data_IF_990771629607
#
_entry.id   IF_990771629607
#
_cell.length_a   1.000
_cell.length_b   1.000
_cell.length_c   1.000
_cell.angle_alpha   90.00
_cell.angle_beta   90.00
_cell.angle_gamma   90.00
#
_symmetry.space_group_name_H-M   'P 1'
#
loop_
_entity.id
_entity.type
_entity.pdbx_description
1 polymer ?
#
# COMPACT_ATOMS: atom_id res chain seq x y z
N UNK A 1 19.26 33.39 0.28
CA UNK A 1 17.99 33.10 -0.32
C UNK A 1 17.14 33.57 0.30
N UNK A 2 16.11 33.69 -0.26
CA UNK A 2 14.90 34.41 -0.05
C UNK A 2 13.86 32.98 0.37
N UNK A 3 13.05 32.86 1.07
CA UNK A 3 12.13 31.87 1.68
C UNK A 3 10.69 32.85 1.10
N UNK A 4 9.81 31.50 0.33
CA UNK A 4 8.83 31.94 -0.27
C UNK A 4 7.38 31.04 0.27
N UNK A 5 6.56 31.55 0.74
CA UNK A 5 5.43 30.68 1.13
C UNK A 5 3.67 31.16 1.06
N UNK A 6 3.01 30.48 0.54
CA UNK A 6 2.11 30.15 0.13
C UNK A 6 1.28 29.23 0.90
N UNK A 7 0.84 30.03 1.87
CA UNK A 7 -0.19 29.12 3.50
C UNK A 7 -1.30 28.81 2.78
N UNK A 8 -2.23 29.06 1.64
CA UNK A 8 -3.08 29.02 1.42
C UNK A 8 -3.30 27.84 0.51
N UNK A 9 -1.92 27.54 -0.02
CA UNK A 9 -1.54 26.08 -0.95
C UNK A 9 -0.81 25.50 -0.07
N UNK A 10 -0.62 25.60 0.54
CA UNK A 10 -0.13 24.14 1.66
C UNK A 10 -1.37 24.15 2.63
N UNK A 11 -2.00 24.53 3.03
CA UNK A 11 -3.37 24.20 3.82
C UNK A 11 -4.52 23.27 2.79
N UNK A 12 -3.86 23.93 1.58
CA UNK A 12 -4.92 23.44 0.80
C UNK A 12 -4.72 21.54 0.26
N UNK A 13 -3.08 21.86 0.20
CA UNK A 13 -1.90 20.63 -0.23
C UNK A 13 -2.50 19.31 1.20
N UNK A 14 -2.53 19.91 2.66
CA UNK A 14 -2.59 19.12 3.82
C UNK A 14 -4.35 18.34 3.61
N UNK A 15 -4.96 19.10 3.67
CA UNK A 15 -6.47 18.96 2.91
C UNK A 15 -6.86 17.80 1.84
N UNK A 16 -5.94 17.81 0.91
CA UNK A 16 -5.93 16.89 0.03
C UNK A 16 -5.25 15.34 0.30
N UNK A 17 -4.18 15.71 1.12
CA UNK A 17 -3.69 14.64 2.05
C UNK A 17 -4.40 13.35 2.89
N UNK A 18 -4.95 14.61 3.90
CA UNK A 18 -6.02 13.78 5.48
C UNK A 18 -7.74 13.68 3.99
N UNK A 19 -7.67 13.80 3.26
CA UNK A 19 -9.24 13.39 2.11
C UNK A 19 -8.54 11.93 1.45
N UNK A 20 -7.21 11.68 1.18
CA UNK A 20 -6.81 10.61 0.52
C UNK A 20 -6.60 9.22 1.33
N UNK A 21 -7.31 9.70 3.03
CA UNK A 21 -6.36 8.17 4.31
C UNK A 21 -7.97 7.60 3.81
N UNK A 22 -7.93 6.46 4.75
CA UNK A 22 -9.29 4.91 4.58
C UNK A 22 -8.94 4.10 4.93
N UNK A 23 -9.25 3.26 5.70
CA UNK A 23 -9.01 1.54 5.93
C UNK A 23 -9.00 1.20 4.73
N UNK A 24 -8.26 -0.39 4.53
CA UNK A 24 -8.59 -1.36 3.58
C UNK A 24 -8.64 -2.49 4.26
N UNK A 25 -10.23 -3.10 3.83
CA UNK A 25 -10.63 -4.23 4.69
C UNK A 25 -9.70 -5.56 3.97
N UNK A 26 -9.89 -6.45 4.87
CA UNK A 26 -8.88 -7.74 4.46
C UNK A 26 -9.77 -8.80 3.52
N UNK A 27 -9.74 -8.84 2.75
CA UNK A 27 -10.64 -10.05 2.05
C UNK A 27 -9.29 -11.67 1.76
N UNK A 28 -10.26 -12.26 2.01
CA UNK A 28 -9.84 -13.96 2.14
C UNK A 28 -10.46 -14.51 0.91
N UNK A 29 -9.92 -15.63 0.48
CA UNK A 29 -10.35 -16.47 -0.58
C UNK A 29 -10.69 -18.07 0.28
N UNK A 30 -11.29 -19.13 -0.67
CA UNK A 30 -11.53 -20.45 0.09
C UNK A 30 -10.12 -20.99 -0.65
N UNK A 31 -9.91 -22.19 -0.50
CA UNK A 31 -9.01 -23.18 -1.18
C UNK A 31 -10.12 -23.92 -2.34
N UNK A 32 -9.72 -23.98 -3.26
CA UNK A 32 -10.46 -24.42 -4.37
C UNK A 32 -10.61 -26.10 -4.28
N UNK A 33 -10.00 -26.91 -3.99
CA UNK A 33 -9.99 -28.52 -3.16
C UNK A 33 -9.16 -28.47 -2.18
N UNK A 34 -9.41 -29.72 -2.10
CA UNK A 34 -9.35 -29.80 0.00
C UNK A 34 -7.60 -30.47 0.09
N UNK A 35 -7.14 -30.70 -1.13
CA UNK A 35 -5.53 -31.26 -1.38
C UNK A 35 -4.64 -29.96 -1.00
N UNK A 36 -3.69 -30.83 -0.18
CA UNK A 36 -2.23 -29.84 0.34
C UNK A 36 -2.11 -28.55 -0.50
N UNK A 37 -1.99 -28.82 -1.87
CA UNK A 37 -1.33 -27.90 -2.70
C UNK A 37 -2.22 -26.47 -2.71
N UNK A 38 -3.91 -26.91 -3.05
CA UNK A 38 -4.61 -25.75 -3.14
C UNK A 38 -4.97 -25.48 -1.79
N UNK A 39 -4.60 -26.03 -0.18
CA UNK A 39 -4.63 -25.42 0.67
C UNK A 39 -3.92 -24.19 1.00
N UNK A 40 -2.55 -24.97 0.73
CA UNK A 40 -1.05 -24.27 0.97
C UNK A 40 -1.08 -22.93 0.19
N UNK A 41 -1.52 -23.05 -1.02
CA UNK A 41 -1.34 -21.80 -2.04
C UNK A 41 -2.07 -20.59 -1.56
N UNK A 42 -3.04 -20.97 -1.03
CA UNK A 42 -4.59 -20.22 -0.66
C UNK A 42 -4.52 -19.65 0.67
N UNK A 43 -3.58 -20.51 1.52
CA UNK A 43 -2.93 -19.83 2.89
C UNK A 43 -1.59 -18.79 2.40
N UNK A 44 -0.75 -18.96 1.59
CA UNK A 44 -0.21 -18.01 0.93
C UNK A 44 -0.66 -16.69 0.77
N UNK A 45 -1.73 -16.54 -0.26
CA UNK A 45 -2.56 -15.32 -1.07
C UNK A 45 -3.30 -14.95 0.42
N UNK A 46 -3.88 -15.42 0.82
CA UNK A 46 -4.56 -14.88 2.29
C UNK A 46 -3.30 -13.77 3.31
N UNK A 47 -2.20 -14.56 3.58
CA UNK A 47 -1.66 -13.97 4.37
C UNK A 47 -0.92 -12.49 3.69
N UNK A 48 -0.88 -13.30 2.20
CA UNK A 48 -0.08 -11.88 1.66
C UNK A 48 -1.54 -10.99 1.08
N UNK A 49 -2.21 -11.16 1.02
CA UNK A 49 -3.62 -9.87 1.16
C UNK A 49 -3.62 -9.31 1.99
N UNK A 50 -3.26 -10.15 3.43
CA UNK A 50 -3.42 -9.55 5.18
C UNK A 50 -2.55 -8.23 4.86
N UNK A 51 -1.52 -8.74 5.05
CA UNK A 51 -0.41 -8.14 5.05
C UNK A 51 -0.39 -6.66 4.00
N UNK A 52 -0.95 -6.61 2.76
CA UNK A 52 -0.83 -5.78 2.11
C UNK A 52 -1.95 -4.49 2.23
N UNK A 53 -3.15 -5.39 3.03
CA UNK A 53 -4.28 -4.71 3.71
C UNK A 53 -3.37 -3.67 5.07
N UNK A 54 -2.83 -4.31 6.01
CA UNK A 54 -2.37 -3.88 6.83
C UNK A 54 -1.49 -3.15 6.49
N UNK A 55 -0.59 -2.89 5.67
CA UNK A 55 0.59 -1.96 5.33
C UNK A 55 -0.38 -0.85 4.61
N UNK A 56 -1.49 -0.91 4.02
CA UNK A 56 -2.27 0.05 3.18
C UNK A 56 -2.61 1.05 4.22
N UNK A 57 -3.22 0.41 5.48
CA UNK A 57 -4.14 0.73 6.32
C UNK A 57 -2.92 1.65 7.04
N UNK A 58 -1.97 1.58 7.54
CA UNK A 58 -0.92 1.98 7.67
C UNK A 58 -0.20 3.28 7.09
N UNK A 59 -0.40 2.94 6.14
CA UNK A 59 0.32 4.08 5.20
C UNK A 59 -0.60 5.54 4.98
N UNK A 60 -2.27 4.90 5.49
CA UNK A 60 -3.20 6.10 5.18
C UNK A 60 -2.90 6.52 6.91
N UNK A 61 -2.75 6.60 7.74
CA UNK A 61 -2.27 6.96 8.80
C UNK A 61 -1.10 7.53 8.83
N UNK A 62 -0.22 7.71 8.17
CA UNK A 62 1.26 8.12 7.82
C UNK A 62 0.72 9.47 7.15
N UNK A 63 0.05 9.31 6.27
CA UNK A 63 -0.47 10.23 5.08
C UNK A 63 -1.72 11.42 5.92
N UNK A 64 -1.97 10.59 7.08
CA UNK A 64 -2.75 11.77 8.08
C UNK A 64 -1.71 12.78 8.78
N UNK A 65 -0.75 12.10 9.42
CA UNK A 65 0.58 12.77 9.97
C UNK A 65 0.63 13.84 9.36
N UNK A 66 1.38 13.04 8.35
CA UNK A 66 1.69 13.78 7.25
C UNK A 66 0.82 15.92 6.55
N UNK A 67 -0.68 14.95 6.74
CA UNK A 67 -1.07 16.22 7.00
C UNK A 67 -1.16 17.37 8.15
N UNK A 68 -1.35 16.84 9.12
CA UNK A 68 -0.45 17.14 10.69
C UNK A 68 0.45 18.18 10.32
N UNK A 69 1.32 17.54 10.06
CA UNK A 69 2.63 18.03 10.05
C UNK A 69 2.68 19.65 8.73
N UNK A 70 2.10 19.31 7.44
CA UNK A 70 2.11 20.51 6.78
C UNK A 70 1.04 21.56 7.18
N UNK A 71 -0.04 21.26 7.67
CA UNK A 71 -0.87 22.24 8.28
C UNK A 71 -0.59 22.92 9.98
N UNK A 72 0.14 22.46 10.38
CA UNK A 72 1.30 22.75 11.88
C UNK A 72 2.12 23.82 11.37
N UNK A 73 3.08 23.19 10.37
CA UNK A 73 4.28 24.08 9.73
C UNK A 73 3.80 25.16 9.08
N UNK A 74 2.71 25.37 8.29
CA UNK A 74 2.22 26.55 7.53
C UNK A 74 1.20 27.58 8.78
N UNK A 75 1.10 27.01 9.48
CA UNK A 75 0.94 27.88 10.94
C UNK A 75 1.68 28.91 11.34
N UNK A 76 3.17 27.53 11.44
CA UNK A 76 3.66 28.40 12.35
C UNK A 76 4.51 29.49 11.41
N UNK A 77 4.65 29.38 10.19
CA UNK A 77 5.13 29.99 8.81
C UNK A 77 4.49 31.42 9.24
N UNK A 78 2.95 31.23 8.58
CA UNK A 78 2.18 32.62 8.82
C UNK A 78 2.28 33.25 10.43
N UNK A 79 2.15 32.95 10.84
CA UNK A 79 2.71 33.63 12.38
C UNK A 79 3.71 33.90 12.27
N UNK A 80 4.87 33.30 12.14
CA UNK A 80 6.03 33.92 12.48
C UNK A 80 5.69 35.07 11.26
N UNK A 81 4.98 35.14 9.70
CA UNK A 81 5.20 36.39 8.84
C UNK A 81 4.48 37.63 9.34
N UNK A 82 3.48 37.15 10.46
CA UNK A 82 2.49 38.52 11.60
C UNK A 82 3.48 38.79 12.52
N UNK A 83 4.54 38.04 12.73
CA UNK A 83 5.30 38.67 14.16
C UNK A 83 6.54 39.27 13.08
N UNK A 84 7.13 38.97 12.12
CA UNK A 84 8.01 39.88 11.07
C UNK A 84 7.21 41.05 10.97
N UNK A 85 5.77 41.12 10.62
CA UNK A 85 5.21 42.48 9.37
C UNK A 85 4.84 43.38 10.94
N UNK A 86 4.83 42.56 11.77
CA UNK A 86 4.46 43.73 13.23
C UNK A 86 5.78 44.44 13.48
N UNK A 87 6.42 43.69 13.62
CA UNK A 87 7.85 44.21 13.95
C UNK A 87 8.27 45.32 13.22
N UNK A 88 8.28 45.01 12.02
CA UNK A 88 8.59 46.42 11.01
C UNK A 88 7.85 47.69 10.67
N UNK A 89 6.46 47.09 11.12
CA UNK A 89 5.40 48.52 11.57
C UNK A 89 5.90 49.04 12.30
N UNK A 90 6.53 48.12 13.79
CA UNK A 90 6.53 49.01 14.90
C UNK A 90 8.04 49.28 15.53
N UNK A 91 8.77 49.25 13.88
CA UNK A 91 10.54 49.37 14.01
C UNK A 91 11.29 49.04 14.71
N UNK A 92 10.72 47.88 15.60
CA UNK A 92 11.09 46.58 16.63
C UNK A 92 11.97 45.55 16.07
N UNK A 93 12.39 44.90 16.67
CA UNK A 93 13.02 43.44 16.29
C UNK A 93 11.82 42.61 16.26
N UNK A 94 11.29 41.88 15.28
CA UNK A 94 10.57 40.57 15.30
C UNK A 94 10.49 39.89 16.83
N UNK A 95 9.72 39.38 16.92
CA UNK A 95 9.23 37.97 18.31
C UNK A 95 9.58 36.83 17.27
N UNK A 96 10.34 35.77 17.59
CA UNK A 96 10.62 34.65 17.05
C UNK A 96 9.32 33.44 17.94
N UNK A 97 8.34 33.40 16.63
CA UNK A 97 7.55 32.13 17.28
C UNK A 97 7.61 30.94 17.82
N UNK A 98 6.73 30.47 18.35
CA UNK A 98 7.21 28.97 18.75
C UNK A 98 6.99 27.68 18.17
N UNK A 99 7.97 27.44 18.00
CA UNK A 99 7.96 25.86 17.03
C UNK A 99 6.35 25.23 17.16
N UNK A 100 6.03 24.10 16.19
CA UNK A 100 5.10 23.38 15.92
C UNK A 100 5.01 22.58 16.82
N UNK A 101 4.17 22.26 17.37
CA UNK A 101 3.86 20.90 17.93
C UNK A 101 3.96 19.72 17.65
N UNK A 102 4.57 18.85 18.77
CA UNK A 102 4.82 17.33 18.08
C UNK A 102 3.86 16.71 16.88
N UNK A 103 4.35 15.85 16.66
CA UNK A 103 3.27 15.13 15.71
C UNK A 103 2.88 13.50 16.22
N UNK A 104 1.95 13.65 15.86
CA UNK A 104 1.40 11.82 16.97
C UNK A 104 2.08 10.94 16.25
N UNK A 105 2.59 9.90 17.11
CA UNK A 105 2.75 8.71 16.18
C UNK A 105 2.29 7.68 15.95
N UNK A 106 2.72 7.12 14.64
CA UNK A 106 2.03 6.15 14.43
C UNK A 106 2.45 4.50 14.41
N UNK A 107 1.64 3.90 15.38
CA UNK A 107 2.43 2.56 15.68
C UNK A 107 2.71 1.70 14.73
N UNK A 108 3.70 0.77 14.42
CA UNK A 108 4.20 -0.04 13.76
C UNK A 108 3.13 -1.24 13.14
N UNK A 109 3.04 -1.39 12.06
CA UNK A 109 2.32 -2.67 11.80
C UNK A 109 2.64 -3.79 11.94
N UNK A 110 1.78 -4.40 12.35
CA UNK A 110 1.77 -6.06 12.80
C UNK A 110 1.71 -6.52 11.01
N UNK A 111 2.71 -7.16 10.31
CA UNK A 111 2.18 -7.95 9.43
C UNK A 111 2.54 -9.41 9.82
N UNK A 112 1.77 -10.49 8.95
CA UNK A 112 1.73 -11.22 8.69
C UNK A 112 2.32 -12.22 8.18
N UNK A 113 3.13 -13.16 9.10
CA UNK A 113 4.41 -14.11 8.58
C UNK A 113 3.29 -14.77 7.24
N UNK A 114 4.03 -14.64 5.72
CA UNK A 114 3.85 -15.76 4.80
C UNK A 114 4.36 -16.94 4.81
N UNK A 115 2.99 -18.56 5.32
CA UNK A 115 3.25 -19.67 5.37
C UNK A 115 4.22 -20.15 4.12
N UNK A 116 5.43 -20.86 4.86
CA UNK A 116 6.12 -22.01 3.78
C UNK A 116 5.30 -22.68 3.00
N UNK A 117 5.41 -23.19 1.80
CA UNK A 117 4.85 -24.54 1.34
C UNK A 117 5.53 -25.76 1.45
N UNK A 118 4.97 -27.07 1.97
CA UNK A 118 6.01 -28.00 2.31
C UNK A 118 6.22 -28.74 1.22
N UNK A 119 7.66 -29.13 1.26
CA UNK A 119 8.75 -29.54 0.20
C UNK A 119 8.43 -30.65 -0.22
N UNK A 120 7.83 -31.27 0.10
CA UNK A 120 7.03 -32.65 -0.15
C UNK A 120 5.66 -32.54 -0.04
N UNK A 121 4.43 -33.37 -0.28
CA UNK A 121 4.18 -33.47 -0.10
C UNK A 121 3.15 -35.37 0.16
N UNK A 122 2.57 -35.46 1.25
CA UNK A 122 2.69 -36.88 1.82
C UNK A 122 1.80 -38.01 0.57
N UNK A 123 2.47 -38.63 0.26
CA UNK A 123 1.75 -39.35 -0.84
C UNK A 123 -0.17 -39.98 -0.62
N UNK A 124 -0.33 -39.93 -1.47
CA UNK A 124 -2.40 -40.58 -1.47
C UNK A 124 -2.65 -41.33 -2.19
N UNK A 125 -3.46 -42.51 -1.92
CA UNK A 125 -3.86 -43.36 -2.82
C UNK A 125 -5.10 -42.33 -3.69
N UNK A 126 -5.32 -42.58 -4.79
CA UNK A 126 -5.82 -41.98 -6.60
C UNK A 126 -6.91 -41.80 -6.15
N UNK A 127 -7.77 -42.59 -5.27
CA UNK A 127 -9.01 -42.02 -4.55
C UNK A 127 -9.51 -41.03 -3.97
N UNK A 128 -8.46 -41.24 -2.60
CA UNK A 128 -8.02 -39.83 -1.81
C UNK A 128 -7.31 -38.76 -2.35
N UNK A 129 -6.98 -38.86 -3.20
CA UNK A 129 -6.42 -37.23 -3.96
C UNK A 129 -7.55 -36.98 -4.84
N UNK A 130 -8.11 -37.65 -5.30
CA UNK A 130 -9.71 -37.49 -6.67
C UNK A 130 -10.37 -36.79 -5.54
N UNK A 131 -11.06 -37.07 -4.13
CA UNK A 131 -11.65 -37.39 -3.60
C UNK A 131 -11.33 -35.40 -2.49
N UNK A 132 -9.77 -35.34 -2.45
CA UNK A 132 -9.27 -34.04 -1.93
C UNK A 132 -9.60 -33.03 -3.53
N UNK A 133 -9.25 -33.39 -4.23
CA UNK A 133 -8.92 -32.21 -5.87
C UNK A 133 -10.65 -31.91 -5.71
N UNK A 134 -11.92 -32.64 -5.96
CA UNK A 134 -13.16 -32.26 -5.92
C UNK A 134 -13.76 -31.62 -4.96
N UNK A 135 -13.55 -32.18 -3.79
CA UNK A 135 -14.17 -31.98 -2.41
C UNK A 135 -14.00 -30.89 -1.53
N UNK A 136 -13.49 -29.65 -2.33
CA UNK A 136 -13.56 -28.08 -2.30
C UNK A 136 -14.84 -27.52 -2.78
N UNK A 137 -14.62 -26.49 -2.50
CA UNK A 137 -15.90 -25.45 -2.88
C UNK A 137 -15.78 -24.75 -4.09
N UNK A 138 -14.68 -25.11 -4.85
CA UNK A 138 -14.63 -24.23 -6.39
C UNK A 138 -13.47 -23.42 -6.20
N UNK A 139 -13.57 -22.63 -7.62
CA UNK A 139 -12.45 -21.56 -7.27
C UNK A 139 -13.84 -19.78 -7.39
N UNK A 140 -14.90 -20.13 -6.96
CA UNK A 140 -15.22 -18.91 -7.32
C UNK A 140 -14.77 -18.01 -6.19
N UNK A 141 -14.65 -18.37 -5.24
CA UNK A 141 -13.79 -16.96 -4.07
C UNK A 141 -12.38 -16.84 -4.74
N UNK A 142 -11.76 -17.71 -5.19
CA UNK A 142 -10.06 -16.65 -5.74
C UNK A 142 -10.53 -15.93 -6.81
N UNK A 143 -11.44 -16.26 -7.77
CA UNK A 143 -12.02 -15.03 -8.77
C UNK A 143 -12.24 -13.51 -7.88
N UNK A 144 -13.33 -13.94 -6.79
CA UNK A 144 -13.80 -12.48 -6.05
C UNK A 144 -12.79 -11.85 -5.88
N UNK A 145 -11.50 -12.92 -4.88
CA UNK A 145 -10.24 -12.02 -4.50
C UNK A 145 -10.02 -11.46 -5.84
N UNK A 146 -9.26 -12.13 -7.01
CA UNK A 146 -8.87 -11.64 -7.84
C UNK A 146 -9.04 -9.77 -8.45
N UNK A 147 -10.76 -10.12 -8.38
CA UNK A 147 -11.47 -8.90 -9.10
C UNK A 147 -11.18 -7.66 -7.80
N UNK A 148 -10.99 -7.95 -6.60
CA UNK A 148 -11.18 -7.04 -5.17
C UNK A 148 -9.45 -6.55 -5.22
N UNK A 149 -8.46 -7.18 -5.64
CA UNK A 149 -7.33 -6.95 -5.91
C UNK A 149 -7.28 -5.57 -6.91
N UNK A 150 -8.01 -6.41 -8.43
CA UNK A 150 -7.64 -5.89 -9.51
C UNK A 150 -8.94 -3.95 -8.85
N UNK A 151 -9.27 -4.02 -8.44
CA UNK A 151 -9.89 -3.09 -7.75
C UNK A 151 -8.99 -1.90 -7.19
N UNK A 152 -8.13 -2.57 -6.08
CA UNK A 152 -7.69 -2.26 -5.18
C UNK A 152 -6.26 -1.71 -6.05
N UNK A 153 -5.46 -2.45 -6.76
CA UNK A 153 -4.12 -2.03 -8.23
C UNK A 153 -4.95 -0.76 -8.60
N UNK A 154 -6.22 -0.85 -9.69
CA UNK A 154 -6.19 0.46 -9.84
C UNK A 154 -6.56 1.44 -8.98
N UNK A 155 -7.43 1.71 -7.61
CA UNK A 155 -7.16 2.46 -6.79
C UNK A 155 -6.14 3.11 -6.69
N UNK A 156 -5.23 2.13 -5.97
CA UNK A 156 -4.02 2.94 -5.73
C UNK A 156 -3.03 3.09 -6.71
N UNK A 157 -3.39 2.82 -8.28
CA UNK A 157 -2.44 3.95 -9.07
C UNK A 157 -3.02 5.24 -8.81
N UNK A 158 -4.40 5.29 -8.83
CA UNK A 158 -5.18 7.04 -8.71
C UNK A 158 -4.93 7.32 -7.88
N UNK A 159 -4.81 6.80 -6.73
CA UNK A 159 -3.88 7.53 -5.05
C UNK A 159 -2.52 7.90 -5.36
N UNK A 160 -1.71 7.21 -5.99
CA UNK A 160 -0.28 7.52 -6.30
C UNK A 160 -0.37 8.68 -7.38
N UNK A 161 -1.37 9.34 -8.01
CA UNK A 161 -0.78 10.27 -9.14
C UNK A 161 -1.60 11.38 -8.47
N UNK A 162 -2.94 11.11 -7.62
CA UNK A 162 -3.46 12.21 -6.92
C UNK A 162 -2.50 12.48 -5.68
N UNK A 163 -1.59 11.97 -5.51
CA UNK A 163 -0.15 12.46 -4.12
C UNK A 163 0.76 12.88 -4.74
N UNK A 164 1.39 12.51 -6.18
CA UNK A 164 2.54 13.47 -6.83
C UNK A 164 2.25 14.71 -7.38
N UNK A 165 0.46 15.05 -7.52
CA UNK A 165 0.27 16.52 -7.67
C UNK A 165 0.17 17.04 -6.27
N UNK A 166 -0.08 16.13 -5.41
CA UNK A 166 0.03 16.96 -3.93
C UNK A 166 1.57 17.10 -3.53
N UNK A 167 2.44 16.51 -3.84
CA UNK A 167 3.63 17.07 -3.30
C UNK A 167 3.81 17.92 -4.30
N UNK A 168 3.52 17.93 -5.60
CA UNK A 168 4.30 19.11 -6.59
C UNK A 168 3.77 20.35 -5.98
N UNK A 169 2.19 20.14 -5.42
CA UNK A 169 1.73 21.73 -4.67
C UNK A 169 2.39 21.85 -3.32
N UNK A 170 2.79 21.79 -2.65
CA UNK A 170 3.72 21.57 -1.56
C UNK A 170 5.06 22.42 -2.03
N UNK A 171 5.43 21.63 -3.19
CA UNK A 171 6.64 21.98 -3.35
C UNK A 171 6.58 23.46 -4.44
N UNK A 172 5.58 23.92 -5.06
CA UNK A 172 5.58 25.23 -5.63
C UNK A 172 4.58 26.40 -4.43
N UNK A 173 4.37 25.98 -3.36
CA UNK A 173 3.65 26.55 -2.19
C UNK A 173 4.61 26.78 -1.26
N UNK A 174 5.91 26.26 -0.96
CA UNK A 174 7.04 26.27 0.22
C UNK A 174 7.86 25.99 -0.56
N UNK A 175 9.42 27.20 -0.69
CA UNK A 175 10.43 27.47 -1.29
C UNK A 175 11.08 27.92 -0.20
N UNK A 176 12.53 27.09 0.41
CA UNK A 176 12.96 27.65 1.15
C UNK A 176 15.04 27.22 1.04
N UNK A 177 14.90 26.88 -0.62
CA UNK A 177 16.18 26.68 -0.90
C UNK A 177 16.44 25.19 -1.04
N UNK A 178 15.53 24.44 -1.34
CA UNK A 178 15.89 22.96 -1.60
C UNK A 178 15.78 22.28 -0.06
N UNK A 179 15.64 23.09 1.01
CA UNK A 179 16.09 22.63 2.86
C UNK A 179 14.53 21.40 2.99
N UNK A 180 13.37 21.78 2.56
CA UNK A 180 12.04 21.28 3.05
C UNK A 180 11.70 20.00 1.85
N UNK A 181 11.76 19.19 2.17
CA UNK A 181 11.54 18.17 2.17
C UNK A 181 9.95 17.63 2.13
N UNK A 182 9.00 17.80 2.74
CA UNK A 182 7.60 17.76 2.32
C UNK A 182 6.97 17.57 0.95
N UNK A 183 7.10 17.56 0.15
CA UNK A 183 6.74 17.55 -1.58
C UNK A 183 7.35 16.29 -2.05
N UNK A 184 8.59 16.03 -1.75
CA UNK A 184 9.71 14.98 -1.90
C UNK A 184 9.29 13.46 -1.11
N UNK A 185 8.45 13.75 0.25
CA UNK A 185 8.57 12.72 1.08
C UNK A 185 7.14 12.26 0.43
N UNK A 186 5.96 13.09 -0.05
CA UNK A 186 4.67 12.46 -0.43
C UNK A 186 4.99 12.04 -1.77
N UNK A 187 5.92 12.86 -2.32
CA UNK A 187 6.48 11.87 -3.86
C UNK A 187 6.67 10.50 -3.45
N UNK A 188 7.69 10.38 -2.53
CA UNK A 188 7.91 9.05 -1.91
C UNK A 188 7.18 8.09 -2.02
N UNK A 189 6.19 8.73 -0.89
CA UNK A 189 5.06 7.51 -0.58
C UNK A 189 3.99 7.52 -1.75
N UNK A 190 3.64 8.28 -2.95
CA UNK A 190 3.54 7.74 -4.06
C UNK A 190 3.82 6.78 -4.84
N UNK A 191 5.14 6.72 -4.82
CA UNK A 191 5.88 5.80 -5.58
C UNK A 191 5.61 4.53 -4.76
N UNK A 192 5.58 4.61 -3.44
CA UNK A 192 5.23 3.01 -2.69
C UNK A 192 3.95 2.88 -2.97
N UNK A 193 3.42 3.64 -3.32
CA UNK A 193 1.59 3.30 -3.14
C UNK A 193 1.46 2.68 -4.84
N UNK A 194 2.02 3.62 -5.76
CA UNK A 194 2.24 2.48 -7.27
C UNK A 194 2.62 1.13 -7.41
N UNK A 195 3.62 0.80 -6.45
CA UNK A 195 4.52 -0.44 -6.48
C UNK A 195 3.31 -1.19 -5.65
N UNK A 196 2.84 -0.78 -4.56
CA UNK A 196 1.80 -1.71 -3.82
C UNK A 196 0.41 -2.33 -4.80
N UNK A 197 0.40 -1.32 -5.50
CA UNK A 197 -0.56 -0.46 -6.69
C UNK A 197 -0.39 -2.70 -7.39
N UNK A 198 1.16 -2.31 -8.25
CA UNK A 198 1.50 -3.38 -8.64
C UNK A 198 1.66 -5.09 -7.90
N UNK A 199 1.87 -4.97 -6.99
CA UNK A 199 1.69 -6.36 -6.04
C UNK A 199 0.19 -6.91 -5.92
N UNK A 200 -0.66 -5.70 -5.79
CA UNK A 200 -2.39 -6.31 -5.75
C UNK A 200 -2.57 -7.05 -7.15
N UNK A 201 -2.23 -6.07 -7.91
CA UNK A 201 -2.76 -6.75 -9.61
C UNK A 201 -1.62 -8.13 -9.50
N UNK A 202 -0.30 -8.16 -9.14
CA UNK A 202 0.41 -9.56 -8.83
C UNK A 202 -0.32 -10.54 -8.18
N UNK A 203 -1.35 -10.29 -6.80
CA UNK A 203 -1.84 -11.13 -6.32
C UNK A 203 -2.90 -11.79 -6.81
N UNK A 204 -3.57 -10.47 -7.63
CA UNK A 204 -4.96 -11.22 -8.34
C UNK A 204 -4.29 -12.05 -9.89
N UNK A 205 -3.55 -11.91 -10.49
CA UNK A 205 -3.12 -12.77 -11.44
C UNK A 205 -2.57 -14.24 -10.46
N UNK A 206 -2.00 -14.34 -9.47
CA UNK A 206 -1.86 -15.57 -8.89
C UNK A 206 -3.39 -16.01 -8.16
N UNK A 207 -4.17 -15.45 -7.70
CA UNK A 207 -5.46 -15.83 -7.21
C UNK A 207 -6.08 -16.78 -8.59
N UNK A 208 -5.68 -15.99 -10.27
CA UNK A 208 -6.62 -17.08 -11.02
C UNK A 208 -5.78 -17.78 -11.50
N UNK A 209 -4.55 -18.09 -11.65
CA UNK A 209 -3.41 -19.13 -11.80
C UNK A 209 -3.92 -20.41 -11.03
N UNK A 210 -3.87 -19.84 -9.71
CA UNK A 210 -4.81 -21.11 -8.81
C UNK A 210 -5.97 -21.67 -9.24
N UNK A 211 -6.50 -21.09 -9.47
CA UNK A 211 -8.38 -21.23 -9.69
C UNK A 211 -7.87 -21.87 -11.14
N UNK A 212 -7.14 -21.90 -12.21
CA UNK A 212 -7.29 -22.22 -13.42
C UNK A 212 -6.60 -23.89 -12.82
N UNK A 213 -5.38 -24.43 -12.13
CA UNK A 213 -4.84 -25.49 -11.77
C UNK A 213 -5.67 -26.80 -11.00
N UNK A 214 -7.10 -26.08 -11.63
CA UNK A 214 -8.09 -27.76 -11.51
C UNK A 214 -8.21 -27.97 -12.56
N UNK A 215 -7.37 -29.55 -12.51
CA UNK A 215 -7.89 -30.48 -13.56
C UNK A 215 -9.07 -30.73 -13.52
N UNK A 216 -9.82 -30.38 -14.67
CA UNK A 216 -11.30 -30.54 -14.93
C UNK A 216 -12.49 -29.65 -15.48
N UNK A 217 -11.89 -28.55 -15.45
CA UNK A 217 -13.49 -27.73 -15.99
C UNK A 217 -13.20 -26.58 -17.70
N UNK A 218 -12.09 -26.53 -17.85
CA UNK A 218 -11.98 -26.61 -19.19
C UNK A 218 -11.04 -27.72 -19.90
N UNK A 219 -11.27 -27.88 -21.22
CA UNK A 219 -10.78 -28.93 -21.88
C UNK A 219 -9.17 -28.64 -22.46
N UNK A 220 -8.42 -27.96 -21.71
CA UNK A 220 -7.39 -27.13 -21.94
C UNK A 220 -6.22 -27.93 -21.33
N UNK A 221 -5.80 -29.03 -21.38
CA UNK A 221 -4.98 -30.13 -20.95
C UNK A 221 -3.59 -29.43 -20.62
N UNK A 222 -3.46 -28.55 -19.84
CA UNK A 222 -2.13 -27.93 -19.51
C UNK A 222 -1.36 -28.64 -18.13
N UNK A 223 -0.70 -29.89 -18.15
CA UNK A 223 -0.14 -30.36 -17.17
C UNK A 223 1.15 -30.19 -16.92
N UNK A 224 1.77 -29.66 -15.34
CA UNK A 224 2.79 -29.54 -14.66
C UNK A 224 4.03 -28.91 -15.16
N UNK A 225 3.94 -28.06 -16.06
CA UNK A 225 5.23 -27.39 -16.85
C UNK A 225 4.98 -26.02 -16.05
N UNK A 226 4.24 -25.23 -15.25
CA UNK A 226 3.83 -23.82 -14.85
C UNK A 226 4.35 -23.96 -13.43
N UNK A 227 4.77 -24.98 -13.10
CA UNK A 227 5.47 -25.14 -11.50
C UNK A 227 6.77 -24.94 -11.53
N UNK A 228 7.59 -24.67 -12.18
CA UNK A 228 8.85 -23.98 -12.14
C UNK A 228 8.88 -23.06 -11.93
N UNK A 229 8.12 -21.59 -12.39
CA UNK A 229 8.12 -20.21 -12.40
C UNK A 229 7.47 -19.66 -10.68
N UNK A 230 6.88 -20.58 -9.93
CA UNK A 230 6.24 -20.31 -8.72
C UNK A 230 7.61 -20.21 -7.36
N UNK A 231 8.35 -21.69 -8.11
CA UNK A 231 9.85 -21.64 -7.07
C UNK A 231 10.44 -20.28 -7.52
N UNK A 232 10.84 -20.18 -8.38
CA UNK A 232 12.13 -19.42 -8.80
C UNK A 232 11.51 -17.58 -7.91
N UNK A 233 10.06 -17.35 -8.69
CA UNK A 233 9.26 -16.23 -7.87
C UNK A 233 9.17 -16.00 -6.49
N UNK A 234 9.12 -17.20 -5.71
CA UNK A 234 9.40 -17.02 -3.82
C UNK A 234 10.45 -16.54 -3.56
N UNK A 235 11.72 -16.91 -4.09
CA UNK A 235 12.84 -16.16 -3.56
C UNK A 235 13.47 -15.03 -4.28
N UNK A 236 12.68 -14.40 -4.91
CA UNK A 236 12.65 -13.00 -5.89
C UNK A 236 12.02 -12.05 -4.56
N UNK A 237 10.82 -12.49 -3.71
CA UNK A 237 10.02 -11.86 -2.77
C UNK A 237 10.57 -11.39 -1.68
N UNK A 238 11.26 -12.92 -1.21
CA UNK A 238 11.46 -12.64 -0.29
C UNK A 238 13.48 -11.52 -0.26
N UNK A 239 13.97 -11.44 -0.99
CA UNK A 239 14.87 -10.67 -1.47
C UNK A 239 14.69 -9.33 -1.89
N UNK A 240 13.06 -8.98 -1.69
CA UNK A 240 12.66 -7.49 -2.18
C UNK A 240 11.91 -6.69 -0.79
N UNK A 241 12.29 -7.20 0.24
CA UNK A 241 12.20 -6.79 1.86
C UNK A 241 12.71 -6.23 2.81
N UNK A 242 14.19 -6.19 2.29
CA UNK A 242 15.33 -5.48 2.89
C UNK A 242 15.78 -4.35 2.28
#
# INVERSE_FOLDING_TARGET
MAITVDETGLRAAATRLSASTGTHPVAAAEPPGLDATSMSAVAQINAASTALATLLTHSSALREVGAVAVTATATTLAAQDDANASGIATLTTPHTVSAPPPLPSVPEPVVPAIPTMPAALAPLPGEAHSRALYGGPGSHSLHALAEHLDTTATHLRGLSEHLSRTGQLIDSSWDDGGRQQAGANVARHARWLAQAGEHAATLAVRCRTVALNRPGMSGDSICWEGWGHVRWFVEAVSAGAS
#
